data_IF_374476907466
#
_entry.id   IF_374476907466
#
_cell.length_a   1.000
_cell.length_b   1.000
_cell.length_c   1.000
_cell.angle_alpha   90.00
_cell.angle_beta   90.00
_cell.angle_gamma   90.00
#
_symmetry.space_group_name_H-M   'P 1'
#
loop_
_entity.id
_entity.type
_entity.pdbx_description
1 polymer ?
#
# COMPACT_ATOMS: atom_id res chain seq x y z
N UNK A 1 -21.94 -3.07 28.04
CA UNK A 1 -21.55 -2.95 26.21
C UNK A 1 -20.37 -2.13 26.71
N UNK A 2 -19.51 -2.36 26.50
CA UNK A 2 -17.74 -1.90 26.21
C UNK A 2 -17.66 -1.76 24.64
N UNK A 3 -17.74 -0.47 24.45
CA UNK A 3 -17.54 -0.19 22.69
C UNK A 3 -16.30 -0.57 22.63
N UNK A 4 -15.82 -1.74 21.98
CA UNK A 4 -13.85 -1.66 21.38
C UNK A 4 -13.69 -0.47 20.97
N UNK A 5 -13.08 0.17 21.03
CA UNK A 5 -12.52 1.18 20.68
C UNK A 5 -11.92 0.93 19.45
N UNK A 6 -11.67 1.13 18.12
CA UNK A 6 -11.16 1.12 16.88
C UNK A 6 -9.34 1.46 17.46
N UNK A 7 -8.22 0.85 17.02
CA UNK A 7 -7.34 1.29 17.18
C UNK A 7 -6.82 2.17 16.08
N UNK A 8 -6.25 3.40 16.29
CA UNK A 8 -5.80 4.27 14.88
C UNK A 8 -4.21 3.35 14.70
N UNK A 9 -4.18 3.01 13.31
CA UNK A 9 -3.14 2.18 12.86
C UNK A 9 -2.03 3.41 12.65
N UNK A 10 -2.59 5.01 11.84
CA UNK A 10 -1.83 5.76 11.51
C UNK A 10 -2.47 7.23 11.77
N UNK A 11 -1.82 7.85 12.37
CA UNK A 11 -2.61 9.46 12.68
C UNK A 11 -1.45 10.21 11.83
N UNK A 12 -1.68 11.23 11.15
CA UNK A 12 -1.33 12.36 10.78
C UNK A 12 -2.14 13.77 10.90
N UNK A 13 -1.29 14.20 11.72
CA UNK A 13 -1.79 16.19 12.27
C UNK A 13 -0.95 16.77 11.56
N UNK A 14 -1.31 17.68 10.50
CA UNK A 14 -1.50 19.17 10.20
C UNK A 14 -0.25 19.05 9.15
N UNK A 15 0.02 17.63 8.41
CA UNK A 15 0.80 17.80 7.19
C UNK A 15 1.47 18.50 6.00
N UNK A 16 2.42 19.26 6.20
CA UNK A 16 2.84 19.72 4.94
C UNK A 16 3.83 19.54 4.30
N UNK A 17 4.05 19.44 3.11
CA UNK A 17 5.25 19.60 1.84
C UNK A 17 5.67 20.10 1.26
N UNK A 18 6.19 21.03 1.16
CA UNK A 18 6.50 22.22 0.05
C UNK A 18 7.51 21.70 -0.67
N UNK A 19 7.26 22.55 -1.81
CA UNK A 19 8.47 22.30 -2.82
C UNK A 19 8.69 23.55 -3.61
N UNK A 20 9.82 24.44 -3.20
CA UNK A 20 10.24 25.91 -3.65
C UNK A 20 8.19 27.10 -3.01
N UNK A 21 7.93 27.23 -4.20
CA UNK A 21 6.84 27.92 -4.20
C UNK A 21 5.44 26.73 -4.16
N UNK A 22 5.44 25.76 -4.14
CA UNK A 22 4.58 24.69 -4.55
C UNK A 22 4.21 24.05 -2.90
N UNK A 23 3.21 23.82 -2.44
CA UNK A 23 2.36 23.00 -1.66
C UNK A 23 1.92 21.80 -1.87
N UNK A 24 2.73 20.21 -2.08
CA UNK A 24 2.42 19.58 -2.60
C UNK A 24 1.57 18.75 -1.65
N UNK A 25 1.55 19.16 -0.40
CA UNK A 25 0.45 18.54 0.66
C UNK A 25 0.56 19.75 1.56
N UNK A 26 -0.84 20.39 1.68
CA UNK A 26 -1.13 21.44 2.52
C UNK A 26 -1.92 20.69 3.71
N UNK A 27 -1.18 21.26 5.40
CA UNK A 27 -1.68 20.71 6.29
C UNK A 27 -3.50 19.67 6.34
N UNK A 28 -2.69 18.48 6.03
CA UNK A 28 -3.41 17.45 5.99
C UNK A 28 -3.69 16.74 7.36
N UNK A 29 -4.54 16.45 7.71
CA UNK A 29 -5.10 15.56 8.94
C UNK A 29 -5.38 14.50 8.55
N UNK A 30 -5.39 13.14 9.16
CA UNK A 30 -6.52 11.51 9.08
C UNK A 30 -5.54 11.14 9.87
N UNK A 31 -6.60 10.00 10.03
CA UNK A 31 -6.32 9.02 10.40
C UNK A 31 -6.63 7.65 9.80
N UNK A 32 -5.58 6.61 9.98
CA UNK A 32 -6.56 5.00 9.51
C UNK A 32 -6.16 4.19 10.44
N UNK A 33 -7.81 3.54 10.61
CA UNK A 33 -7.88 2.35 11.56
C UNK A 33 -7.61 1.35 10.88
N UNK A 34 -7.13 0.36 12.37
CA UNK A 34 -7.04 -1.21 12.01
C UNK A 34 -7.97 -1.76 11.31
N UNK A 35 -7.38 -2.86 10.44
CA UNK A 35 -7.96 -3.71 9.75
C UNK A 35 -8.69 -3.51 8.42
N UNK A 36 -9.02 -1.22 7.97
CA UNK A 36 -9.29 -0.77 7.03
C UNK A 36 -8.96 -0.66 5.56
N UNK A 37 -9.49 -1.05 4.84
CA UNK A 37 -8.98 -0.15 3.91
C UNK A 37 -8.95 1.45 3.17
N UNK A 38 -8.13 2.11 3.59
CA UNK A 38 -8.29 3.69 3.19
C UNK A 38 -8.57 3.57 2.21
N UNK A 39 -9.00 4.72 1.32
CA UNK A 39 -8.37 5.02 -0.28
C UNK A 39 -8.40 6.60 -0.10
N UNK A 40 -7.22 6.66 -1.17
CA UNK A 40 -6.65 8.05 -1.03
C UNK A 40 -7.20 8.61 -2.93
N UNK A 41 -8.03 8.69 -3.09
CA UNK A 41 -8.48 9.59 -4.68
C UNK A 41 -7.95 10.59 -4.55
N UNK A 42 -7.63 10.76 -6.42
CA UNK A 42 -7.33 11.98 -6.81
C UNK A 42 -6.91 12.15 -7.86
N UNK A 43 -6.58 13.16 -8.68
CA UNK A 43 -5.96 13.47 -9.95
C UNK A 43 -4.37 13.22 -9.88
N UNK A 44 -4.01 12.89 -10.89
CA UNK A 44 -2.34 12.79 -10.62
C UNK A 44 -1.84 14.42 -10.56
N UNK A 45 -1.04 14.73 -9.75
CA UNK A 45 -0.53 15.41 -9.08
C UNK A 45 -1.44 16.31 -7.73
N UNK A 46 -1.86 15.77 -7.28
CA UNK A 46 -3.14 16.02 -5.90
C UNK A 46 -2.57 15.79 -4.68
N UNK A 47 -1.29 14.97 -4.85
CA UNK A 47 -0.52 14.92 -3.43
C UNK A 47 -0.83 13.61 -2.66
N UNK A 48 -0.92 12.21 -3.44
CA UNK A 48 -1.31 11.24 -2.81
C UNK A 48 -0.02 10.30 -2.92
N UNK A 49 0.97 10.34 -3.49
CA UNK A 49 2.47 9.74 -3.77
C UNK A 49 3.04 10.77 -2.37
N UNK A 50 2.71 11.81 -2.77
CA UNK A 50 3.84 12.50 -1.61
C UNK A 50 3.17 12.34 -0.28
N UNK A 51 2.18 12.01 -0.06
CA UNK A 51 1.71 11.83 1.50
C UNK A 51 2.18 10.65 1.92
N UNK A 52 2.04 9.74 0.97
CA UNK A 52 2.23 8.10 1.32
C UNK A 52 3.85 8.20 1.53
N UNK A 53 4.85 8.86 0.76
CA UNK A 53 6.33 9.25 1.32
C UNK A 53 6.61 9.86 2.26
N UNK A 54 5.96 11.06 2.55
CA UNK A 54 6.19 11.53 4.26
C UNK A 54 5.42 10.51 5.15
N UNK A 55 4.94 10.13 5.10
CA UNK A 55 4.04 8.76 5.68
C UNK A 55 5.53 7.74 6.25
N UNK A 56 5.86 7.50 5.31
CA UNK A 56 6.52 6.45 5.25
C UNK A 56 8.23 7.11 5.36
N UNK A 57 8.12 8.00 5.73
CA UNK A 57 9.66 8.85 6.17
C UNK A 57 10.74 8.52 5.22
N UNK A 58 10.12 8.36 3.90
CA UNK A 58 11.29 8.72 2.47
C UNK A 58 11.04 10.02 2.14
N UNK A 59 10.82 11.15 2.43
CA UNK A 59 10.49 12.69 2.15
C UNK A 59 10.52 13.39 3.17
N UNK A 60 11.14 14.16 3.79
CA UNK A 60 10.90 15.37 5.02
C UNK A 60 10.03 16.21 4.99
N UNK A 61 9.76 16.71 5.85
CA UNK A 61 8.86 17.50 5.36
C UNK A 61 8.55 19.27 6.45
N UNK A 62 8.21 19.85 6.17
CA UNK A 62 8.23 21.14 7.00
C UNK A 62 7.49 21.28 8.28
N UNK A 63 6.11 20.51 8.17
CA UNK A 63 5.22 21.27 9.36
C UNK A 63 4.53 19.51 9.63
N UNK A 64 3.88 19.42 10.55
CA UNK A 64 3.18 18.25 11.19
C UNK A 64 3.60 17.20 11.78
N UNK A 65 2.62 16.13 12.02
CA UNK A 65 3.56 14.84 12.92
C UNK A 65 2.56 13.56 12.29
N UNK A 66 3.35 12.37 12.14
CA UNK A 66 3.25 11.34 12.25
C UNK A 66 3.58 10.63 12.75
N UNK A 67 2.46 9.24 13.16
CA UNK A 67 2.58 8.42 14.34
C UNK A 67 2.48 6.98 13.85
N UNK A 68 2.66 6.20 13.79
CA UNK A 68 2.70 4.42 12.97
C UNK A 68 2.31 3.72 14.41
N UNK A 69 1.30 2.92 14.30
CA UNK A 69 1.56 2.03 15.69
C UNK A 69 1.84 2.81 17.25
N UNK A 70 0.82 4.01 17.12
CA UNK A 70 1.15 4.91 18.08
C UNK A 70 2.30 5.54 18.78
N UNK A 71 3.49 4.98 17.74
CA UNK A 71 4.75 5.55 17.61
C UNK A 71 5.46 6.95 16.46
N UNK A 72 5.45 7.70 16.62
CA UNK A 72 6.87 8.92 15.79
C UNK A 72 7.31 8.17 15.01
N UNK A 73 6.89 8.50 13.51
CA UNK A 73 7.86 7.62 12.45
C UNK A 73 8.58 8.33 12.07
N UNK A 74 10.24 8.01 12.23
CA UNK A 74 10.97 8.39 11.72
C UNK A 74 11.74 7.24 10.63
N UNK A 75 13.04 7.93 10.10
CA UNK A 75 13.81 7.27 8.78
C UNK A 75 14.48 5.85 9.45
N UNK A 76 14.44 5.89 10.73
CA UNK A 76 15.34 5.05 11.53
C UNK A 76 14.43 3.65 12.12
N UNK A 77 13.27 4.07 11.96
CA UNK A 77 12.36 3.26 12.64
C UNK A 77 11.99 1.57 12.34
N UNK A 78 13.20 0.94 12.52
CA UNK A 78 13.37 -0.47 12.00
C UNK A 78 12.15 -1.20 12.73
N UNK A 79 11.66 -0.76 13.52
CA UNK A 79 10.76 -1.78 14.14
C UNK A 79 9.35 -1.47 13.60
N UNK A 80 9.24 -0.59 13.33
CA UNK A 80 7.92 -0.47 12.47
C UNK A 80 8.08 -0.42 11.44
N UNK A 81 8.74 -0.24 10.51
CA UNK A 81 9.34 -0.44 9.18
C UNK A 81 9.11 -2.18 8.51
N UNK A 82 9.59 -2.91 9.43
CA UNK A 82 9.32 -4.59 9.81
C UNK A 82 7.62 -4.94 9.74
N UNK A 83 7.13 -4.36 10.04
CA UNK A 83 5.11 -4.46 10.04
C UNK A 83 4.56 -3.87 8.81
N UNK A 84 5.15 -2.94 8.45
CA UNK A 84 4.59 -2.31 6.80
C UNK A 84 5.07 -3.44 5.30
N UNK A 85 4.52 -3.43 4.82
CA UNK A 85 4.55 -3.50 2.92
C UNK A 85 4.70 -2.13 2.13
N UNK A 86 4.95 -2.50 1.19
CA UNK A 86 5.12 -0.83 0.18
C UNK A 86 5.25 -1.51 -1.04
N UNK A 87 3.84 -1.10 -1.92
CA UNK A 87 4.05 -1.61 -3.25
C UNK A 87 4.07 -0.28 -4.07
N UNK A 88 5.14 0.53 -4.30
CA UNK A 88 5.41 1.65 -5.37
C UNK A 88 4.61 1.40 -6.66
N UNK A 89 4.23 2.60 -7.45
CA UNK A 89 3.94 2.37 -8.73
C UNK A 89 4.90 1.90 -9.84
N UNK A 90 5.90 1.88 -9.49
CA UNK A 90 7.26 1.50 -10.24
C UNK A 90 7.35 -0.39 -9.65
N UNK A 91 7.49 -0.62 -10.83
CA UNK A 91 7.92 -1.74 -10.92
C UNK A 91 9.51 -2.21 -9.79
N UNK A 92 9.96 -2.59 -9.14
CA UNK A 92 10.88 -3.17 -8.63
C UNK A 92 11.44 -4.57 -8.21
N UNK A 93 11.93 -5.51 -9.52
CA UNK A 93 12.17 -6.91 -9.12
C UNK A 93 13.15 -6.92 -9.89
N UNK A 94 14.00 -8.13 -9.34
CA UNK A 94 15.41 -8.70 -9.82
C UNK A 94 14.51 -9.45 -11.45
N UNK A 95 15.52 -8.76 -12.48
CA UNK A 95 15.13 -9.25 -14.02
C UNK A 95 16.00 -11.01 -13.45
N UNK A 96 17.34 -10.79 -12.80
CA UNK A 96 18.02 -11.89 -13.11
C UNK A 96 17.24 -13.42 -12.07
N UNK A 97 16.41 -12.97 -11.50
CA UNK A 97 15.71 -14.04 -10.31
C UNK A 97 14.10 -14.06 -10.89
N UNK A 98 13.67 -15.47 -10.63
CA UNK A 98 12.63 -15.98 -11.73
C UNK A 98 11.29 -15.12 -10.35
N UNK A 99 10.37 -15.47 -10.89
CA UNK A 99 9.11 -15.23 -9.79
C UNK A 99 9.36 -15.52 -8.28
N UNK A 100 9.42 -17.29 -8.31
CA UNK A 100 9.84 -17.27 -6.93
C UNK A 100 10.86 -16.73 -6.15
N UNK A 101 12.14 -17.01 -7.06
CA UNK A 101 13.10 -16.11 -6.24
C UNK A 101 13.22 -14.78 -6.07
N UNK A 102 12.47 -13.77 -6.32
CA UNK A 102 12.16 -12.70 -6.67
C UNK A 102 11.77 -12.28 -5.22
N UNK A 103 10.49 -13.55 -4.76
CA UNK A 103 9.31 -13.18 -3.79
C UNK A 103 10.10 -13.68 -2.53
N UNK A 104 11.15 -14.59 -2.71
CA UNK A 104 11.69 -15.65 -1.71
C UNK A 104 12.79 -14.58 -0.72
N UNK A 105 13.36 -13.43 -1.71
CA UNK A 105 14.27 -12.60 -1.84
C UNK A 105 13.97 -11.59 -0.31
N UNK A 106 12.78 -10.73 -1.01
CA UNK A 106 11.99 -9.92 -0.34
C UNK A 106 11.49 -10.54 1.08
N UNK A 107 11.04 -11.99 1.09
CA UNK A 107 10.49 -12.50 2.07
C UNK A 107 11.38 -12.71 2.87
N UNK A 108 12.89 -12.78 2.57
CA UNK A 108 13.42 -13.51 3.38
C UNK A 108 14.48 -12.17 4.17
N UNK A 109 14.29 -11.43 3.42
CA UNK A 109 14.61 -9.70 4.57
C UNK A 109 14.17 -9.76 5.95
N UNK A 110 13.07 -10.40 5.85
CA UNK A 110 11.97 -10.55 7.32
C UNK A 110 11.46 -11.95 7.65
N UNK A 111 11.73 -12.91 6.89
CA UNK A 111 11.29 -13.87 7.21
C UNK A 111 12.69 -14.67 7.41
N UNK A 112 13.11 -14.62 8.43
CA UNK A 112 14.26 -15.44 8.27
C UNK A 112 14.05 -17.34 8.61
N UNK A 113 13.26 -17.67 9.20
CA UNK A 113 13.12 -19.37 9.13
C UNK A 113 12.49 -19.71 7.92
N UNK A 114 13.14 -20.61 7.64
CA UNK A 114 13.01 -21.06 5.41
C UNK A 114 11.63 -21.81 5.65
N UNK A 115 11.64 -22.74 6.91
CA UNK A 115 9.89 -23.63 6.39
C UNK A 115 8.80 -22.38 6.90
N UNK A 116 8.84 -21.50 7.88
CA UNK A 116 8.21 -20.11 7.26
C UNK A 116 7.79 -19.83 6.31
N UNK A 117 9.05 -19.21 5.82
CA UNK A 117 9.18 -18.08 4.48
C UNK A 117 8.72 -18.44 3.78
N UNK A 118 8.95 -20.48 3.16
CA UNK A 118 8.63 -20.83 1.89
C UNK A 118 6.79 -21.61 1.99
N UNK A 119 5.90 -21.05 3.11
CA UNK A 119 4.72 -21.11 3.40
C UNK A 119 4.34 -19.65 2.46
N UNK A 120 4.70 -18.99 3.25
CA UNK A 120 4.47 -17.34 3.22
C UNK A 120 4.68 -17.02 1.60
N UNK A 121 5.74 -17.60 1.10
CA UNK A 121 6.15 -17.36 -0.22
C UNK A 121 4.61 -17.66 -1.11
N UNK A 122 4.66 -19.29 -0.64
CA UNK A 122 3.55 -20.14 -1.88
C UNK A 122 2.27 -19.75 -1.63
N UNK A 123 1.69 -18.88 -0.26
CA UNK A 123 0.55 -18.36 -0.04
C UNK A 123 0.38 -16.79 -1.02
N UNK A 124 1.90 -16.10 -0.74
CA UNK A 124 1.58 -15.08 -1.77
C UNK A 124 1.97 -15.01 -3.11
N UNK A 125 2.18 -16.30 -3.78
CA UNK A 125 1.92 -16.37 -5.22
C UNK A 125 0.67 -16.80 -5.44
N UNK A 126 0.21 -17.62 -4.63
CA UNK A 126 -1.90 -18.00 -4.67
C UNK A 126 -2.43 -16.81 -4.95
N UNK A 127 -2.28 -16.30 -3.60
CA UNK A 127 -2.97 -14.93 -3.54
C UNK A 127 -3.37 -13.86 -4.72
N UNK A 128 -1.74 -14.01 -6.00
CA UNK A 128 -1.92 -12.98 -6.85
C UNK A 128 -1.86 -13.71 -8.42
N UNK A 129 -2.32 -15.13 -8.09
CA UNK A 129 -2.40 -15.92 -9.19
C UNK A 129 -1.42 -16.21 -10.40
N UNK A 130 0.05 -16.36 -9.67
CA UNK A 130 1.16 -16.59 -10.61
C UNK A 130 1.28 -17.84 -10.32
N UNK A 131 1.11 -18.61 -9.91
CA UNK A 131 1.42 -20.39 -9.28
C UNK A 131 2.08 -21.24 -10.72
N UNK A 132 1.55 -20.83 -11.68
CA UNK A 132 1.95 -21.25 -13.34
C UNK A 132 3.72 -20.82 -13.79
N UNK A 133 3.78 -19.75 -12.94
CA UNK A 133 4.89 -18.91 -13.34
C UNK A 133 5.99 -18.54 -12.57
N UNK A 134 6.05 -19.93 -11.56
CA UNK A 134 6.88 -19.63 -10.94
C UNK A 134 8.29 -19.74 -10.70
N UNK A 135 8.78 -20.34 -11.96
CA UNK A 135 9.65 -20.31 -12.84
C UNK A 135 10.47 -19.33 -13.75
N UNK A 136 9.35 -18.42 -14.41
CA UNK A 136 9.50 -17.50 -15.12
C UNK A 136 10.21 -16.40 -14.47
N UNK A 137 11.15 -15.40 -15.79
CA UNK A 137 12.16 -14.65 -15.22
C UNK A 137 11.17 -13.70 -15.22
N UNK A 138 11.13 -12.07 -15.25
CA UNK A 138 10.34 -11.18 -15.17
C UNK A 138 10.26 -10.58 -16.63
N UNK A 139 10.87 -10.78 -17.73
CA UNK A 139 10.83 -10.27 -19.10
C UNK A 139 10.14 -11.53 -19.66
N UNK A 140 9.86 -12.75 -19.31
CA UNK A 140 8.57 -13.53 -19.76
C UNK A 140 7.26 -13.13 -19.23
N UNK A 141 6.90 -12.25 -18.31
CA UNK A 141 6.11 -11.67 -18.02
C UNK A 141 5.43 -10.59 -18.93
N UNK A 142 3.75 -10.83 -18.96
CA UNK A 142 3.03 -9.82 -19.45
C UNK A 142 2.95 -8.60 -18.55
N UNK A 143 3.16 -7.19 -18.64
CA UNK A 143 2.53 -6.22 -18.01
C UNK A 143 2.03 -6.44 -16.87
N UNK A 144 0.97 -6.85 -16.94
CA UNK A 144 -0.04 -7.36 -15.77
C UNK A 144 0.21 -8.00 -14.59
N UNK A 145 1.31 -9.46 -14.96
CA UNK A 145 1.52 -10.31 -14.29
C UNK A 145 2.95 -9.82 -13.54
N UNK A 146 3.85 -8.88 -14.29
CA UNK A 146 4.61 -8.35 -13.83
C UNK A 146 4.29 -7.27 -12.40
N UNK A 147 3.33 -6.98 -12.71
CA UNK A 147 2.91 -5.92 -11.26
C UNK A 147 2.21 -6.61 -10.27
N UNK A 148 1.89 -7.97 -10.53
CA UNK A 148 1.27 -9.05 -9.68
C UNK A 148 2.47 -9.25 -9.05
N UNK A 149 3.21 -9.36 -9.81
CA UNK A 149 4.57 -10.34 -9.11
C UNK A 149 5.21 -9.04 -7.75
N UNK A 150 4.82 -7.79 -8.83
CA UNK A 150 5.50 -6.88 -7.61
C UNK A 150 5.01 -6.71 -6.08
N UNK A 151 3.75 -6.59 -6.71
CA UNK A 151 2.70 -6.85 -5.12
C UNK A 151 3.13 -8.06 -4.46
N UNK A 152 3.25 -9.46 -4.93
CA UNK A 152 3.67 -9.92 -4.32
C UNK A 152 5.05 -10.03 -3.37
N UNK A 153 5.89 -9.46 -3.98
CA UNK A 153 7.43 -9.40 -3.36
C UNK A 153 7.11 -7.98 -1.94
N UNK A 154 6.06 -7.25 -2.13
CA UNK A 154 5.49 -6.90 -0.90
C UNK A 154 5.02 -6.48 0.22
N UNK A 155 4.14 -7.52 -0.05
CA UNK A 155 3.41 -8.44 1.24
C UNK A 155 3.51 -9.83 1.39
N UNK A 156 4.48 -10.59 0.92
CA UNK A 156 4.82 -11.78 1.09
C UNK A 156 5.66 -11.94 2.23
N UNK A 157 5.50 -11.28 3.23
CA UNK A 157 6.54 -11.28 4.53
C UNK A 157 5.19 -10.94 5.20
N UNK A 158 3.99 -10.72 5.26
CA UNK A 158 2.60 -10.45 5.98
C UNK A 158 2.98 -9.22 6.73
N UNK A 159 2.85 -8.14 6.30
CA UNK A 159 2.81 -7.31 7.04
C UNK A 159 1.47 -6.57 7.38
N UNK A 160 1.63 -5.83 8.62
CA UNK A 160 0.04 -5.40 9.12
C UNK A 160 -0.30 -4.15 8.69
N UNK A 161 0.56 -3.31 8.20
CA UNK A 161 -0.13 -2.82 7.54
C UNK A 161 0.76 -2.10 6.20
N UNK A 162 -0.16 -2.27 4.69
CA UNK A 162 0.58 -2.43 3.49
C UNK A 162 -0.07 -0.64 2.74
N UNK A 163 1.22 -0.42 1.97
CA UNK A 163 0.68 0.93 1.12
C UNK A 163 1.03 0.59 -0.34
N UNK A 164 -0.31 0.76 -0.80
CA UNK A 164 -0.23 0.55 -2.48
C UNK A 164 -0.73 1.74 -3.09
N UNK A 165 0.73 1.78 -3.99
CA UNK A 165 0.26 3.09 -4.54
C UNK A 165 0.14 2.86 -6.19
N UNK A 166 -1.49 3.43 -6.20
CA UNK A 166 -1.56 2.76 -8.14
C UNK A 166 -1.51 1.53 -8.16
N UNK A 167 -1.61 0.52 -8.11
CA UNK A 167 -1.21 -0.71 -8.31
C UNK A 167 -2.10 -1.00 -9.65
N UNK A 168 -2.79 -0.94 -9.54
CA UNK A 168 -3.33 -0.91 -11.27
C UNK A 168 -3.79 -0.46 -12.50
N UNK A 169 -3.07 0.51 -12.10
CA UNK A 169 -2.53 1.38 -13.38
C UNK A 169 -1.79 1.27 -14.69
N UNK A 170 -2.17 0.53 -15.77
CA UNK A 170 -1.74 0.48 -17.37
C UNK A 170 -2.09 -0.98 -17.31
N UNK A 171 -2.78 -1.97 -16.34
CA UNK A 171 -3.05 -3.33 -16.58
C UNK A 171 -4.47 -3.31 -16.98
N UNK A 172 -4.41 -5.22 -17.79
CA UNK A 172 -5.41 -5.63 -17.91
C UNK A 172 -6.66 -5.88 -17.42
N UNK A 173 -7.77 -5.81 -17.46
CA UNK A 173 -8.59 -6.21 -16.74
C UNK A 173 -8.48 -7.46 -15.88
N UNK A 174 -8.01 -8.52 -16.29
CA UNK A 174 -8.10 -9.99 -15.66
C UNK A 174 -6.94 -9.28 -14.20
N UNK A 175 -5.87 -9.15 -14.60
CA UNK A 175 -4.95 -8.71 -14.08
C UNK A 175 -5.24 -7.44 -12.52
N UNK A 176 -6.10 -6.56 -13.19
CA UNK A 176 -6.64 -5.81 -12.23
C UNK A 176 -7.79 -6.32 -11.41
N UNK A 177 -8.88 -7.33 -11.86
CA UNK A 177 -9.70 -7.81 -10.96
C UNK A 177 -9.24 -9.08 -10.03
N UNK A 178 -7.57 -9.65 -10.58
CA UNK A 178 -6.89 -10.26 -9.87
C UNK A 178 -6.31 -9.75 -8.27
N UNK A 179 -6.22 -8.51 -8.46
CA UNK A 179 -5.44 -7.46 -7.53
C UNK A 179 -6.13 -6.91 -6.69
N UNK A 180 -7.67 -6.67 -6.93
CA UNK A 180 -8.32 -6.09 -6.41
C UNK A 180 -8.84 -7.13 -5.12
N UNK A 181 -9.61 -8.25 -5.79
CA UNK A 181 -9.81 -9.26 -5.09
C UNK A 181 -8.24 -9.99 -3.68
N UNK A 182 -7.51 -9.53 -4.25
CA UNK A 182 -6.09 -10.20 -3.18
C UNK A 182 -5.95 -9.26 -1.98
N UNK A 183 -6.51 -8.07 -2.34
CA UNK A 183 -6.10 -6.81 -1.98
C UNK A 183 -7.36 -6.89 -0.64
N UNK A 184 -8.80 -7.37 -0.67
CA UNK A 184 -9.72 -7.48 -0.27
C UNK A 184 -9.44 -8.84 0.84
N UNK A 185 -8.94 -9.94 0.12
CA UNK A 185 -8.28 -11.03 0.73
C UNK A 185 -7.17 -10.88 1.97
N UNK A 186 -6.34 -9.47 1.76
CA UNK A 186 -5.72 -8.87 2.69
C UNK A 186 -6.17 -8.48 3.71
N UNK A 187 -6.84 -7.92 3.98
CA UNK A 187 -7.94 -7.05 4.71
C UNK A 187 -8.23 -7.73 5.82
N UNK A 188 -9.38 -8.92 4.92
CA UNK A 188 -9.96 -10.16 5.44
C UNK A 188 -8.96 -10.90 6.28
N UNK A 189 -7.79 -11.17 5.87
CA UNK A 189 -6.91 -11.64 6.90
C UNK A 189 -6.02 -10.72 8.09
N UNK A 190 -6.71 -9.70 8.38
CA UNK A 190 -6.16 -8.80 9.07
C UNK A 190 -5.48 -7.50 9.30
N UNK A 191 -4.42 -7.46 7.64
CA UNK A 191 -3.97 -6.12 6.88
C UNK A 191 -4.93 -4.98 7.19
N UNK A 192 -4.30 -3.87 7.65
CA UNK A 192 -4.62 -2.43 7.33
C UNK A 192 -4.03 -2.14 5.77
N UNK A 193 -4.78 -1.49 4.87
CA UNK A 193 -4.25 -0.89 3.91
C UNK A 193 -4.68 0.45 3.67
N UNK A 194 -3.57 0.88 3.00
CA UNK A 194 -3.82 2.33 2.23
C UNK A 194 -3.75 2.46 1.06
N UNK A 195 -4.60 2.57 0.04
CA UNK A 195 -4.64 2.53 -1.20
C UNK A 195 -4.61 3.80 -1.87
N UNK A 196 -4.06 3.99 -2.95
CA UNK A 196 -4.50 4.93 -3.83
C UNK A 196 -4.65 4.92 -5.29
N UNK A 197 -5.43 5.61 -5.41
CA UNK A 197 -5.80 5.69 -7.22
C UNK A 197 -6.42 6.97 -7.77
N UNK A 198 -6.56 6.70 -8.91
CA UNK A 198 -7.46 8.41 -9.17
C UNK A 198 -9.07 7.52 -9.94
N UNK A 199 -9.14 6.13 -9.86
CA UNK A 199 -10.21 5.88 -10.51
C UNK A 199 -11.21 5.30 -9.26
N UNK A 200 -12.53 6.30 -9.35
CA UNK A 200 -13.57 5.87 -8.24
C UNK A 200 -14.28 4.64 -8.49
N UNK A 201 -14.08 4.27 -9.83
CA UNK A 201 -14.60 3.00 -9.39
C UNK A 201 -14.12 1.91 -9.00
N UNK A 202 -12.27 1.99 -8.37
CA UNK A 202 -11.67 1.05 -7.37
C UNK A 202 -12.66 1.38 -6.10
N UNK A 203 -12.39 2.68 -5.57
CA UNK A 203 -12.35 3.04 -4.17
C UNK A 203 -13.62 2.38 -3.99
N UNK A 204 -14.39 2.59 -4.83
CA UNK A 204 -16.52 2.33 -4.33
C UNK A 204 -16.10 0.35 -4.21
N UNK A 205 -15.56 -0.49 -5.12
CA UNK A 205 -15.79 -1.43 -4.72
C UNK A 205 -14.62 -1.97 -3.62
N UNK A 206 -13.32 -1.46 -3.24
CA UNK A 206 -11.93 -1.94 -2.48
C UNK A 206 -12.40 -1.35 -0.82
N UNK A 207 -12.62 0.19 -0.95
CA UNK A 207 -12.32 0.93 0.12
C UNK A 207 -13.70 0.80 1.37
N UNK A 208 -13.14 1.22 2.67
CA UNK A 208 -13.93 1.24 3.60
C UNK A 208 -14.20 2.45 3.71
N UNK A 209 -13.31 3.61 3.49
CA UNK A 209 -13.51 5.06 3.53
C UNK A 209 -12.92 5.55 2.49
N UNK A 210 -12.82 6.85 2.20
CA UNK A 210 -12.65 7.53 0.92
C UNK A 210 -12.09 8.70 1.31
N UNK A 211 -10.51 9.42 1.02
CA UNK A 211 -10.54 10.52 1.47
C UNK A 211 -9.91 11.48 -0.11
N UNK A 212 -10.79 12.23 -0.79
CA UNK A 212 -10.80 12.96 -1.30
C UNK A 212 -9.71 13.89 -1.72
N UNK A 213 -8.44 13.76 -2.51
CA UNK A 213 -7.23 14.93 -2.63
C UNK A 213 -7.32 15.68 -3.41
N UNK A 214 -7.44 16.79 -3.85
CA UNK A 214 -7.36 17.83 -4.52
C UNK A 214 -6.24 19.05 -3.64
N UNK A 215 -5.05 19.35 -5.17
CA UNK A 215 -4.07 20.38 -5.06
C UNK A 215 -3.32 19.99 -3.44
N UNK A 216 -3.03 19.08 -2.97
CA UNK A 216 -2.95 18.86 -1.38
C UNK A 216 -3.31 18.90 -0.51
N UNK A 217 -4.83 19.04 -0.72
CA UNK A 217 -5.74 19.13 0.21
C UNK A 217 -6.84 18.23 0.33
N UNK A 218 -7.66 17.90 1.30
CA UNK A 218 -8.62 17.15 1.44
C UNK A 218 -9.69 18.13 0.76
N UNK A 219 -10.33 16.95 -0.13
CA UNK A 219 -11.57 17.82 -0.30
C UNK A 219 -13.03 16.98 0.06
N UNK A 220 -12.89 16.19 0.55
CA UNK A 220 -14.00 15.52 1.00
C UNK A 220 -13.82 14.11 1.20
N UNK A 221 -13.96 13.80 3.08
CA UNK A 221 -13.58 12.35 3.33
C UNK A 221 -15.67 11.89 3.38
N UNK A 222 -15.59 10.04 3.91
CA UNK A 222 -16.46 9.47 3.81
C UNK A 222 -16.16 8.38 3.05
N UNK A 223 -17.70 7.21 3.59
CA UNK A 223 -18.02 5.92 2.87
C UNK A 223 -18.04 6.21 1.49
N UNK A 224 -18.09 5.56 0.07
CA UNK A 224 -18.22 5.49 -1.42
C UNK A 224 -20.00 6.13 -1.22
N UNK A 225 -20.80 5.52 -0.12
CA UNK A 225 -21.91 5.96 -0.42
C UNK A 225 -22.67 7.76 0.22
N UNK A 226 -21.55 7.68 1.03
CA UNK A 226 -21.82 9.23 1.44
C UNK A 226 -21.20 10.39 0.41
N UNK A 227 -20.08 9.82 -0.23
CA UNK A 227 -19.70 10.53 -1.39
C UNK A 227 -20.39 10.86 -1.96
N UNK A 228 -21.38 10.03 -2.89
CA UNK A 228 -22.26 10.44 -4.13
C UNK A 228 -23.64 10.88 -4.23
#
# INVERSE_FOLDING_TARGET
ESRIMMKNIIEVKNLTKEYKNLKAVDNLSFKVQEGEILGLLGPNGSGKSTTINCILSLLNFQKGSIKIFGKEMKPDAYDIKAKIGVVFQDVAVFEELTVYDNIDYFCGLYIKDKKTRKQYIEEAIDLVGLAEFKKFYPKQLSGGLLRRLNIACGIAHKPKLIFLDEPTVAVDPQSRNNILDGIKKLRDNGATIVYTTHYMEEVEILCDRIIILDKGKILATGTSDELK
#
